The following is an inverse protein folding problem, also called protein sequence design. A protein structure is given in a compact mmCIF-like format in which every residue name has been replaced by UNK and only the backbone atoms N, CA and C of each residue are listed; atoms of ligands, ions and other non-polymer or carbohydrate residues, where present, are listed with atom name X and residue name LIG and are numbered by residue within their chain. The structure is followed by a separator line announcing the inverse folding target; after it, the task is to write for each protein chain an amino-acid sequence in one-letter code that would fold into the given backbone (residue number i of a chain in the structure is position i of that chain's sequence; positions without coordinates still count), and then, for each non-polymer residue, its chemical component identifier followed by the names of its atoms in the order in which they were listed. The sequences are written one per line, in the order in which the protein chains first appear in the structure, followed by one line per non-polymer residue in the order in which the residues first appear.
data_IF_687460002220
#
_entry.id   IF_687460002220
#
_cell.length_a   1.000
_cell.length_b   1.000
_cell.length_c   1.000
_cell.angle_alpha   90.00
_cell.angle_beta   90.00
_cell.angle_gamma   90.00
#
_symmetry.space_group_name_H-M   'P 1'
#
loop_
_entity.id
_entity.type
_entity.pdbx_description
1 polymer ?
#
# COMPACT_ATOMS: atom_id res chain seq x y z
N UNK A 1 -6.42 31.30 -66.65
CA UNK A 1 -5.70 30.23 -65.51
C UNK A 1 -5.97 31.35 -64.37
N UNK A 2 -6.39 30.86 -63.42
CA UNK A 2 -7.47 31.40 -62.10
C UNK A 2 -6.32 30.40 -61.11
N UNK A 3 -5.28 31.08 -60.32
CA UNK A 3 -5.33 30.33 -59.10
C UNK A 3 -5.70 30.21 -57.77
N UNK A 4 -6.03 28.97 -57.63
CA UNK A 4 -6.76 28.83 -55.98
C UNK A 4 -5.87 28.18 -55.15
N UNK A 5 -5.42 29.33 -54.24
CA UNK A 5 -4.58 29.06 -53.36
C UNK A 5 -5.22 28.56 -51.83
N UNK A 6 -4.96 27.29 -52.04
CA UNK A 6 -5.97 26.15 -50.72
C UNK A 6 -4.84 26.94 -49.78
N UNK A 7 -5.59 27.92 -49.15
CA UNK A 7 -5.92 28.18 -47.35
C UNK A 7 -6.28 27.76 -46.69
N UNK A 8 -5.89 26.67 -45.41
CA UNK A 8 -6.58 26.02 -44.38
C UNK A 8 -6.29 24.56 -43.90
N UNK A 9 -5.61 24.39 -43.77
CA UNK A 9 -5.35 22.57 -43.16
C UNK A 9 -4.67 23.21 -41.85
N UNK A 10 -4.86 23.37 -40.51
CA UNK A 10 -4.27 23.87 -39.68
C UNK A 10 -5.15 24.05 -38.51
N UNK A 11 -6.72 23.18 -38.51
CA UNK A 11 -8.19 23.37 -37.48
C UNK A 11 -8.25 21.53 -37.20
N UNK A 12 -6.99 20.57 -37.85
CA UNK A 12 -7.55 18.92 -37.11
C UNK A 12 -6.26 19.23 -36.00
N UNK A 13 -5.34 19.95 -35.59
CA UNK A 13 -4.51 19.71 -34.94
C UNK A 13 -4.41 20.25 -33.44
N UNK A 14 -5.38 20.84 -32.78
CA UNK A 14 -5.59 21.13 -31.35
C UNK A 14 -6.40 20.13 -30.69
N UNK A 15 -7.51 19.54 -31.48
CA UNK A 15 -7.92 18.28 -30.20
C UNK A 15 -7.19 16.70 -30.10
N UNK A 16 -5.97 16.83 -31.14
CA UNK A 16 -5.49 15.01 -30.99
C UNK A 16 -4.45 15.31 -29.69
N UNK A 17 -3.94 17.07 -29.36
CA UNK A 17 -2.86 17.16 -28.60
C UNK A 17 -3.66 17.04 -27.22
N UNK A 18 -4.90 17.13 -26.50
CA UNK A 18 -5.29 16.81 -25.70
C UNK A 18 -5.31 15.10 -24.82
N UNK A 19 -6.03 14.44 -26.07
CA UNK A 19 -5.47 13.09 -25.95
C UNK A 19 -4.44 12.38 -24.77
N UNK A 20 -3.32 12.90 -25.71
CA UNK A 20 -1.66 12.80 -25.33
C UNK A 20 -1.27 13.11 -23.77
N UNK A 21 -1.49 14.11 -23.42
CA UNK A 21 -1.65 14.76 -22.15
C UNK A 21 -2.43 13.94 -21.22
N UNK A 22 -3.56 13.03 -21.01
CA UNK A 22 -4.12 12.00 -20.33
C UNK A 22 -3.36 10.86 -20.14
N UNK A 23 -2.47 10.38 -21.03
CA UNK A 23 -1.71 9.41 -20.78
C UNK A 23 -0.56 9.45 -19.72
N UNK A 24 0.10 10.28 -19.32
CA UNK A 24 0.61 10.89 -18.15
C UNK A 24 0.05 10.57 -16.98
N UNK A 25 -0.98 10.96 -16.93
CA UNK A 25 -1.72 10.64 -15.61
C UNK A 25 -2.59 9.55 -14.58
N UNK A 26 -2.17 8.63 -16.15
CA UNK A 26 -2.21 7.15 -14.98
C UNK A 26 -1.36 7.05 -14.46
N UNK A 27 -0.53 7.50 -13.83
CA UNK A 27 0.94 7.20 -12.75
C UNK A 27 0.31 5.32 -12.23
N UNK A 28 0.62 4.88 -13.10
CA UNK A 28 0.73 3.40 -12.00
C UNK A 28 0.84 3.64 -10.70
N UNK A 29 -0.35 3.84 -9.83
CA UNK A 29 0.15 3.49 -8.08
C UNK A 29 0.36 2.65 -7.68
N UNK A 30 1.87 2.73 -7.09
CA UNK A 30 2.97 1.65 -6.61
C UNK A 30 2.02 0.56 -5.77
N UNK A 31 1.17 -0.16 -5.73
CA UNK A 31 1.35 -1.34 -5.21
C UNK A 31 1.41 -1.41 -4.15
N UNK A 32 0.29 -1.10 -2.98
CA UNK A 32 0.79 -1.32 -1.41
C UNK A 32 -0.39 -2.34 -0.92
N UNK A 33 0.59 -3.33 -0.30
CA UNK A 33 -0.86 -4.05 0.55
C UNK A 33 -0.29 -4.20 2.01
N UNK A 34 -1.29 -4.40 2.97
CA UNK A 34 -1.15 -4.53 4.30
C UNK A 34 -1.27 -5.43 4.64
N UNK A 35 -0.73 -5.99 5.61
CA UNK A 35 -1.09 -7.61 6.83
C UNK A 35 -1.42 -6.88 8.08
N UNK A 36 -2.42 -7.14 8.70
CA UNK A 36 -3.13 -6.90 9.80
C UNK A 36 -3.41 -7.74 10.99
N UNK A 37 -2.73 -8.23 10.96
CA UNK A 37 -2.47 -9.35 12.56
C UNK A 37 -3.19 -8.72 14.31
N UNK A 38 -3.43 -9.28 14.81
CA UNK A 38 -4.31 -9.01 15.39
C UNK A 38 -3.57 -9.49 16.79
N UNK A 39 -3.35 -8.92 17.82
CA UNK A 39 -1.81 -9.29 18.66
C UNK A 39 -2.83 -10.16 19.92
N UNK A 40 -3.41 -11.40 19.57
CA UNK A 40 -3.99 -12.65 20.01
C UNK A 40 -3.60 -13.61 20.06
N UNK A 41 -1.47 -13.33 20.11
CA UNK A 41 -0.74 -15.13 20.28
C UNK A 41 -0.28 -14.83 19.49
N UNK A 42 0.45 -16.27 19.44
CA UNK A 42 0.85 -17.05 17.91
C UNK A 42 0.10 -17.00 16.77
N UNK A 43 0.62 -16.51 15.43
CA UNK A 43 0.28 -16.73 14.41
C UNK A 43 0.07 -18.16 13.69
N UNK A 44 -0.68 -18.38 13.30
CA UNK A 44 -1.61 -19.93 12.81
C UNK A 44 -1.15 -19.97 11.05
N UNK A 45 -0.65 -20.97 10.89
CA UNK A 45 -0.35 -21.19 9.11
C UNK A 45 -1.29 -20.16 8.37
N UNK A 46 -3.02 -20.53 8.74
CA UNK A 46 -3.49 -19.48 7.68
C UNK A 46 -3.00 -17.69 7.84
N UNK A 47 -2.54 -17.33 8.57
CA UNK A 47 -2.20 -16.43 9.09
C UNK A 47 -0.80 -16.03 8.31
N UNK A 48 -0.02 -16.83 8.24
CA UNK A 48 1.36 -16.81 8.00
C UNK A 48 0.86 -16.73 6.24
N UNK A 49 0.32 -17.51 5.14
CA UNK A 49 0.13 -17.88 4.25
C UNK A 49 -0.11 -16.46 4.00
N UNK A 50 -1.52 -16.00 4.67
CA UNK A 50 -1.63 -14.20 3.83
C UNK A 50 -0.88 -13.62 3.86
N UNK A 51 -0.08 -13.28 4.90
CA UNK A 51 1.09 -12.77 4.91
C UNK A 51 2.00 -13.18 3.31
N UNK A 52 2.61 -14.50 3.35
CA UNK A 52 3.47 -14.76 2.48
C UNK A 52 2.63 -14.43 0.83
N UNK A 53 1.67 -14.29 0.88
CA UNK A 53 0.77 -13.94 -0.63
C UNK A 53 0.87 -12.61 -1.04
N UNK A 54 0.77 -11.74 0.19
CA UNK A 54 0.70 -10.52 0.05
C UNK A 54 2.42 -9.70 0.11
N UNK A 55 3.22 -10.50 0.58
CA UNK A 55 4.27 -10.22 0.51
C UNK A 55 5.37 -10.84 -1.25
N UNK A 56 4.49 -11.96 -1.49
CA UNK A 56 4.87 -12.07 -3.05
C UNK A 56 4.49 -11.28 -4.20
N UNK A 57 3.58 -10.85 -3.91
CA UNK A 57 2.02 -9.60 -4.88
C UNK A 57 2.86 -8.63 -4.42
N UNK A 58 3.60 -8.09 -3.79
CA UNK A 58 4.24 -6.72 -3.74
C UNK A 58 5.54 -6.92 -3.90
N UNK A 59 5.96 -7.94 -4.45
CA UNK A 59 7.33 -8.28 -4.94
C UNK A 59 7.85 -8.37 -6.11
N UNK A 60 6.34 -9.02 -6.95
CA UNK A 60 5.77 -8.88 -8.38
C UNK A 60 5.77 -8.00 -8.73
N UNK A 61 4.95 -6.90 -8.44
CA UNK A 61 4.23 -5.97 -8.34
C UNK A 61 5.31 -4.68 -8.27
N UNK A 62 6.80 -4.65 -7.97
CA UNK A 62 7.64 -3.75 -6.84
C UNK A 62 6.85 -2.60 -6.23
N UNK A 63 5.77 -3.14 -5.26
CA UNK A 63 4.87 -2.52 -4.26
C UNK A 63 6.08 -2.87 -3.09
N UNK A 64 5.52 -2.05 -2.26
CA UNK A 64 5.59 -2.39 -0.72
C UNK A 64 4.71 -3.19 0.38
N UNK A 65 4.99 -3.70 0.99
CA UNK A 65 4.77 -5.00 1.88
C UNK A 65 4.53 -4.09 3.19
N UNK A 66 3.73 -4.43 3.48
CA UNK A 66 3.58 -3.22 5.08
C UNK A 66 2.70 -4.03 6.52
N UNK A 67 3.11 -3.73 7.42
CA UNK A 67 3.10 -5.00 8.48
C UNK A 67 1.95 -3.85 9.51
N UNK A 68 1.24 -3.56 9.88
CA UNK A 68 0.26 -3.08 10.96
C UNK A 68 -0.12 -3.91 11.80
N UNK A 69 0.04 -3.42 13.27
CA UNK A 69 -1.01 -4.30 14.33
C UNK A 69 -2.14 -4.01 14.79
N UNK A 70 -3.13 -4.27 14.63
CA UNK A 70 -4.51 -3.99 15.16
C UNK A 70 -4.86 -4.35 16.54
N UNK A 71 -4.31 -3.30 17.38
CA UNK A 71 -4.64 -3.60 18.69
C UNK A 71 -6.20 -2.12 19.00
N UNK A 72 -6.65 -3.40 19.03
CA UNK A 72 -8.68 -3.24 19.08
C UNK A 72 -8.72 -3.37 19.95
N UNK A 73 -8.65 -4.38 20.77
CA UNK A 73 -9.16 -4.92 21.94
C UNK A 73 -8.18 -5.66 23.42
N UNK A 74 -8.01 -4.47 23.56
CA UNK A 74 -6.91 -4.18 24.85
C UNK A 74 -6.92 -5.91 25.71
N UNK A 75 -8.60 -6.53 25.74
CA UNK A 75 -8.84 -7.53 26.48
C UNK A 75 -7.88 -8.56 26.09
N UNK A 76 -7.78 -8.96 25.10
CA UNK A 76 -7.57 -10.10 24.34
C UNK A 76 -5.87 -9.99 23.75
N UNK A 77 -4.87 -8.74 24.32
CA UNK A 77 -3.92 -8.29 23.53
C UNK A 77 -3.06 -9.47 24.56
N UNK A 78 -2.13 -10.10 24.00
CA UNK A 78 -1.03 -11.12 24.94
C UNK A 78 0.24 -10.39 25.29
N UNK A 79 0.58 -10.26 25.74
CA UNK A 79 2.02 -9.72 26.42
C UNK A 79 3.30 -10.29 25.23
N UNK A 80 3.80 -9.78 24.94
CA UNK A 80 5.07 -10.31 24.44
C UNK A 80 4.41 -11.37 22.80
N UNK A 81 3.31 -10.89 22.26
CA UNK A 81 2.44 -11.59 20.94
C UNK A 81 3.16 -10.63 19.48
N UNK A 82 3.36 -9.28 19.83
CA UNK A 82 4.22 -8.30 18.76
C UNK A 82 5.75 -8.95 18.15
N UNK A 83 6.51 -8.95 19.45
CA UNK A 83 7.62 -9.48 19.16
C UNK A 83 7.93 -10.69 18.92
N UNK A 84 7.12 -11.81 19.30
CA UNK A 84 6.51 -13.38 19.02
C UNK A 84 6.54 -13.08 16.80
N UNK A 85 5.50 -11.98 16.75
CA UNK A 85 5.09 -12.08 15.21
C UNK A 85 6.14 -11.65 14.68
N UNK A 86 7.29 -10.84 14.78
CA UNK A 86 7.97 -10.42 14.18
C UNK A 86 8.92 -11.26 13.78
N UNK A 87 9.67 -11.81 15.23
CA UNK A 87 10.39 -12.98 15.00
C UNK A 87 10.23 -14.08 13.98
N UNK A 88 8.79 -14.69 13.95
CA UNK A 88 8.40 -15.78 12.82
C UNK A 88 8.61 -14.75 11.53
N UNK A 89 8.32 -13.35 11.35
CA UNK A 89 8.43 -13.07 9.77
C UNK A 89 9.73 -12.91 9.57
N UNK A 90 10.87 -12.92 10.52
CA UNK A 90 11.97 -12.71 10.20
C UNK A 90 12.53 -13.70 10.05
N UNK A 91 12.27 -15.09 10.67
CA UNK A 91 12.73 -16.63 10.82
C UNK A 91 12.30 -17.00 9.36
N UNK A 92 10.95 -16.42 8.67
CA UNK A 92 10.71 -17.05 7.51
C UNK A 92 11.13 -16.36 6.24
N UNK A 93 12.16 -14.94 6.79
CA UNK A 93 12.41 -14.09 5.61
C UNK A 93 11.10 -13.59 4.96
N UNK A 94 9.77 -13.27 5.92
CA UNK A 94 8.72 -11.98 5.32
C UNK A 94 9.52 -10.72 5.65
N UNK A 95 9.86 -9.86 5.62
CA UNK A 95 10.74 -8.83 5.75
C UNK A 95 9.76 -7.58 5.30
N UNK A 96 8.66 -6.69 6.44
CA UNK A 96 8.18 -6.11 5.94
C UNK A 96 8.65 -4.52 5.50
N UNK A 97 8.19 -3.56 4.48
CA UNK A 97 8.88 -2.62 3.79
C UNK A 97 8.76 -1.23 5.05
N UNK A 98 7.37 -1.33 5.29
CA UNK A 98 7.10 -0.53 6.31
C UNK A 98 6.73 -1.33 7.47
N UNK A 99 6.43 -0.87 8.83
CA UNK A 99 6.36 -1.59 10.37
C UNK A 99 6.32 -1.09 11.09
N UNK A 100 6.01 -1.67 13.12
CA UNK A 100 6.10 -1.12 13.97
C UNK A 100 7.72 -0.66 14.28
N UNK A 101 8.22 -1.83 14.06
CA UNK A 101 9.82 -1.72 14.09
C UNK A 101 11.01 -1.14 13.01
N UNK A 102 10.30 -1.21 11.32
CA UNK A 102 11.44 -0.69 10.64
C UNK A 102 10.92 1.24 10.59
N UNK A 103 9.72 1.68 11.00
CA UNK A 103 8.85 2.84 10.96
C UNK A 103 8.36 2.97 9.20
N UNK A 104 8.13 3.91 9.15
CA UNK A 104 7.99 4.24 7.56
C UNK A 104 7.51 5.23 7.22
N UNK A 105 6.73 6.08 5.94
CA UNK A 105 6.35 7.03 5.73
C UNK A 105 4.74 7.42 6.30
N UNK A 106 4.05 6.46 6.77
CA UNK A 106 2.65 6.71 7.17
C UNK A 106 2.26 6.32 8.96
N UNK A 107 3.82 6.44 9.57
CA UNK A 107 3.29 6.17 10.49
C UNK A 107 1.55 6.80 11.27
N UNK A 108 1.45 6.57 12.68
CA UNK A 108 1.53 5.34 13.46
C UNK A 108 1.23 3.48 13.04
N UNK A 109 2.00 2.81 12.78
CA UNK A 109 1.56 1.05 12.32
C UNK A 109 0.78 0.52 13.23
N UNK A 110 1.04 0.92 14.46
CA UNK A 110 0.54 0.22 15.37
C UNK A 110 -1.27 0.50 15.88
N UNK A 111 -2.25 0.41 15.62
CA UNK A 111 -3.77 1.02 15.91
C UNK A 111 -4.28 0.48 17.11
N UNK A 112 -4.05 1.33 18.15
CA UNK A 112 -4.51 1.27 20.01
C UNK A 112 -5.78 2.05 20.08
N UNK A 113 -6.70 1.67 20.67
CA UNK A 113 -8.21 2.21 20.86
C UNK A 113 -7.96 2.84 21.81
N UNK A 114 -7.78 4.06 21.26
CA UNK A 114 -7.43 5.42 22.21
C UNK A 114 -8.02 6.43 21.45
N UNK A 115 -9.42 5.94 21.12
CA UNK A 115 -10.09 7.23 20.60
C UNK A 115 -10.11 8.87 21.51
N UNK A 116 -9.60 9.52 21.70
CA UNK A 116 -9.62 10.63 22.40
C UNK A 116 -9.27 11.60 21.59
N UNK A 117 -8.98 11.69 20.48
CA UNK A 117 -8.84 12.63 19.19
C UNK A 117 -9.74 11.77 17.51
N UNK A 118 -10.79 12.02 17.07
CA UNK A 118 -11.16 11.68 16.55
C UNK A 118 -10.03 11.57 14.39
N UNK A 119 -9.14 11.85 15.34
CA UNK A 119 -7.79 11.24 13.89
C UNK A 119 -7.28 9.78 13.37
N UNK A 120 -8.33 9.13 12.56
CA UNK A 120 -7.94 7.96 12.09
C UNK A 120 -7.71 8.63 10.97
N UNK A 121 -6.28 8.86 10.65
CA UNK A 121 -5.61 9.17 9.11
C UNK A 121 -6.20 7.74 8.46
N UNK A 122 -7.36 7.54 7.80
CA UNK A 122 -7.78 6.16 6.85
C UNK A 122 -6.48 6.53 5.49
N UNK A 123 -6.01 5.42 5.27
CA UNK A 123 -5.01 5.23 3.76
C UNK A 123 -6.09 5.08 3.24
#
# INVERSE_FOLDING_TARGET
MSVYRLRSSVLVTKHLRQCLSLSSRLKSSKVRVRFGPSPTGFIHLGGLRTAFYNYLFAKQLNGAFILRIEDTDQERVVPGSQQNLEDMLNWTGLTPDEGPTVGGQYGPYIQVCHSNDGRYEVI
#
